data_IF_238206945825
#
_entry.id   IF_238206945825
#
_cell.length_a   1.000
_cell.length_b   1.000
_cell.length_c   1.000
_cell.angle_alpha   90.00
_cell.angle_beta   90.00
_cell.angle_gamma   90.00
#
_symmetry.space_group_name_H-M   'P 1'
#
loop_
_entity.id
_entity.type
_entity.pdbx_description
1 polymer ?
#
# COMPACT_ATOMS: atom_id res chain seq x y z
N UNK A 1 -47.55 37.90 13.55
CA UNK A 1 -46.41 39.06 13.58
C UNK A 1 -45.34 38.60 14.60
N UNK A 2 -43.89 38.69 13.32
CA UNK A 2 -42.35 38.74 13.82
C UNK A 2 -41.85 37.60 14.39
N UNK A 3 -41.57 36.93 13.50
CA UNK A 3 -40.12 36.40 13.80
C UNK A 3 -38.83 37.11 13.26
N UNK A 4 -37.89 37.32 14.06
CA UNK A 4 -36.78 38.17 13.55
C UNK A 4 -35.60 37.37 12.89
N UNK A 5 -35.12 37.72 11.83
CA UNK A 5 -34.12 37.62 11.63
C UNK A 5 -32.53 38.03 12.60
N UNK A 6 -32.04 36.67 12.59
CA UNK A 6 -31.06 36.57 12.76
C UNK A 6 -29.24 35.76 12.14
N UNK A 7 -28.55 36.21 11.19
CA UNK A 7 -27.42 35.72 10.12
C UNK A 7 -26.73 35.44 11.81
N UNK A 8 -26.38 33.91 11.56
CA UNK A 8 -24.88 33.89 12.37
C UNK A 8 -24.69 32.97 11.44
N UNK A 9 -23.38 33.80 10.63
CA UNK A 9 -22.25 33.12 9.95
C UNK A 9 -21.35 32.42 11.05
N UNK A 10 -20.39 31.34 10.24
CA UNK A 10 -19.31 30.86 10.39
C UNK A 10 -19.02 29.63 11.05
N UNK A 11 -18.28 28.81 10.36
CA UNK A 11 -17.90 27.26 10.80
C UNK A 11 -19.04 26.18 11.29
N UNK A 12 -19.20 25.48 10.20
CA UNK A 12 -19.60 24.56 10.26
C UNK A 12 -18.77 23.46 9.90
N UNK A 13 -18.26 22.70 10.54
CA UNK A 13 -17.02 21.87 11.27
C UNK A 13 -17.61 20.35 9.33
N UNK A 14 -16.55 19.89 8.74
CA UNK A 14 -15.99 19.29 7.87
C UNK A 14 -16.73 17.90 8.38
N UNK A 15 -17.32 17.30 9.83
CA UNK A 15 -17.72 16.14 10.22
C UNK A 15 -19.39 16.08 9.98
N UNK A 16 -20.02 16.90 9.29
CA UNK A 16 -20.96 16.87 8.94
C UNK A 16 -21.93 16.25 7.98
N UNK A 17 -21.14 15.51 7.30
CA UNK A 17 -21.39 14.94 5.91
C UNK A 17 -21.66 13.59 5.77
N UNK A 18 -21.94 13.07 6.75
CA UNK A 18 -21.83 11.43 6.60
C UNK A 18 -23.07 10.58 8.11
N UNK A 19 -24.44 11.43 7.79
CA UNK A 19 -25.25 10.76 8.57
C UNK A 19 -26.73 11.18 7.55
N UNK A 20 -27.44 9.55 7.53
CA UNK A 20 -28.44 9.13 7.41
C UNK A 20 -28.77 7.88 6.53
N UNK A 21 -29.21 6.86 7.97
CA UNK A 21 -29.40 5.43 7.92
C UNK A 21 -29.21 4.18 7.07
N UNK A 22 -29.48 3.40 7.60
CA UNK A 22 -29.26 1.88 7.21
C UNK A 22 -30.52 1.58 7.02
N UNK A 23 -30.58 0.48 5.73
CA UNK A 23 -31.65 -0.99 5.61
C UNK A 23 -31.65 -1.67 4.91
N UNK A 24 -30.14 -3.03 4.36
CA UNK A 24 -30.68 -3.95 3.77
C UNK A 24 -30.22 -4.15 2.34
N UNK A 25 -29.86 -5.20 1.83
CA UNK A 25 -29.62 -5.73 0.76
C UNK A 25 -28.97 -5.16 -0.10
N UNK A 26 -27.00 -6.32 -0.45
CA UNK A 26 -25.93 -6.04 -1.66
C UNK A 26 -25.93 -5.16 -2.87
N UNK A 27 -25.15 -3.85 -2.36
CA UNK A 27 -25.12 -2.76 -2.85
C UNK A 27 -23.90 -2.71 -1.80
N UNK A 28 -22.32 -2.90 -2.26
CA UNK A 28 -21.07 -2.55 -1.86
C UNK A 28 -21.22 -1.18 -2.36
N UNK A 29 -21.48 -0.43 -1.72
CA UNK A 29 -21.81 1.50 -2.27
C UNK A 29 -20.36 2.19 -1.91
N UNK A 30 -20.42 2.90 -2.80
CA UNK A 30 -19.17 3.97 -2.35
C UNK A 30 -19.36 4.89 -1.22
N UNK A 31 -20.34 4.62 -0.80
CA UNK A 31 -20.97 5.98 0.69
C UNK A 31 -19.66 5.71 2.14
N UNK A 32 -18.37 4.55 2.10
CA UNK A 32 -17.66 3.87 2.52
C UNK A 32 -16.51 4.24 2.19
N UNK A 33 -16.68 5.34 1.16
CA UNK A 33 -15.05 5.53 0.14
C UNK A 33 -14.79 6.82 0.54
N UNK A 34 -15.81 8.08 0.79
CA UNK A 34 -15.63 9.32 0.47
C UNK A 34 -14.42 9.79 0.72
N UNK A 35 -13.82 9.47 2.06
CA UNK A 35 -12.79 10.18 2.79
C UNK A 35 -11.08 9.42 2.44
N UNK A 36 -11.15 8.34 1.49
CA UNK A 36 -10.20 7.51 0.98
C UNK A 36 -9.14 8.14 0.04
N UNK A 37 -8.69 9.14 -0.69
CA UNK A 37 -8.16 9.05 -2.09
C UNK A 37 -6.91 8.07 -2.14
N UNK A 38 -6.96 6.93 -1.48
CA UNK A 38 -6.67 5.80 -2.09
C UNK A 38 -7.14 4.30 -2.60
N UNK A 39 -7.21 3.89 -3.53
CA UNK A 39 -7.68 2.53 -3.29
C UNK A 39 -6.73 1.49 -3.71
N UNK A 40 -6.38 0.30 -3.03
CA UNK A 40 -5.71 -0.44 -3.70
C UNK A 40 -6.71 -1.92 -4.03
N UNK A 41 -6.38 -2.18 -5.52
CA UNK A 41 -7.02 -2.96 -5.99
C UNK A 41 -6.17 -4.21 -6.40
N UNK A 42 -6.64 -5.71 -6.44
CA UNK A 42 -5.97 -6.91 -6.80
C UNK A 42 -6.62 -7.45 -8.22
N UNK A 43 -6.08 -7.68 -9.01
CA UNK A 43 -6.42 -8.91 -9.92
C UNK A 43 -5.92 -10.14 -10.08
N UNK A 44 -7.22 -11.24 -9.86
CA UNK A 44 -7.03 -12.48 -10.25
C UNK A 44 -7.90 -13.10 -10.96
N UNK A 45 -7.43 -14.14 -12.61
CA UNK A 45 -8.40 -14.68 -13.17
C UNK A 45 -9.54 -14.08 -13.89
N UNK A 46 -9.30 -12.62 -14.72
CA UNK A 46 -10.20 -11.88 -14.73
C UNK A 46 -10.98 -11.13 -13.31
N UNK A 47 -11.08 -11.37 -12.14
CA UNK A 47 -11.50 -10.85 -11.09
C UNK A 47 -11.25 -10.18 -10.54
N UNK A 48 -12.20 -8.92 -9.92
CA UNK A 48 -11.25 -7.69 -9.26
C UNK A 48 -11.63 -7.64 -8.42
N UNK A 49 -10.48 -7.28 -6.92
CA UNK A 49 -10.76 -7.30 -5.97
C UNK A 49 -10.16 -6.02 -5.11
N UNK A 50 -11.17 -5.17 -4.19
CA UNK A 50 -10.90 -4.05 -3.13
C UNK A 50 -10.48 -4.37 -2.26
N UNK A 51 -9.29 -4.21 -1.61
CA UNK A 51 -9.04 -4.14 -0.24
C UNK A 51 -9.61 -2.80 0.35
N UNK A 52 -10.17 -3.52 1.28
CA UNK A 52 -11.23 -3.32 2.43
C UNK A 52 -10.95 -3.72 3.83
N UNK A 53 -10.74 -2.88 5.03
CA UNK A 53 -10.56 -3.55 6.44
C UNK A 53 -9.78 -4.56 6.40
N UNK A 54 -8.55 -4.98 5.90
CA UNK A 54 -7.67 -5.45 5.85
C UNK A 54 -7.86 -7.38 5.01
N UNK A 55 -9.25 -6.99 4.19
CA UNK A 55 -9.44 -7.80 3.42
C UNK A 55 -10.20 -7.66 1.87
N UNK A 56 -9.84 -8.69 0.98
CA UNK A 56 -9.92 -8.75 -0.01
C UNK A 56 -11.88 -8.94 -0.67
N UNK A 57 -12.25 -7.84 -1.30
CA UNK A 57 -13.43 -7.95 -1.39
C UNK A 57 -13.87 -8.21 -2.75
N UNK A 58 -14.37 -8.85 -3.54
CA UNK A 58 -14.45 -9.37 -4.67
C UNK A 58 -15.33 -8.31 -5.26
N UNK A 59 -14.90 -7.07 -6.27
CA UNK A 59 -16.21 -6.38 -6.67
C UNK A 59 -16.19 -6.32 -7.73
N UNK A 60 -17.58 -5.98 -8.49
CA UNK A 60 -17.39 -5.64 -10.34
C UNK A 60 -16.65 -4.77 -10.54
N UNK A 61 -16.66 -4.78 -11.98
CA UNK A 61 -15.82 -4.06 -12.70
C UNK A 61 -15.96 -2.45 -12.63
N UNK A 62 -17.55 -1.92 -12.03
CA UNK A 62 -17.67 -0.60 -12.18
C UNK A 62 -17.96 -0.08 -10.63
N UNK A 63 -17.09 0.69 -10.18
CA UNK A 63 -17.67 0.99 -8.92
C UNK A 63 -18.48 2.69 -8.73
N UNK A 64 -19.53 2.65 -8.41
CA UNK A 64 -20.65 3.59 -8.25
C UNK A 64 -20.08 4.87 -7.28
N UNK A 65 -19.63 6.11 -8.12
CA UNK A 65 -19.20 7.05 -7.29
C UNK A 65 -20.51 7.85 -7.37
N UNK A 66 -21.27 8.32 -5.99
CA UNK A 66 -21.94 9.00 -5.79
C UNK A 66 -22.37 10.35 -6.21
N UNK A 67 -21.18 11.27 -6.63
CA UNK A 67 -21.02 12.36 -6.89
C UNK A 67 -21.14 12.11 -8.64
N UNK A 68 -21.84 13.29 -9.26
CA UNK A 68 -21.23 13.38 -10.35
C UNK A 68 -20.17 14.21 -10.92
N UNK A 69 -19.30 13.73 -11.76
CA UNK A 69 -18.14 13.68 -11.85
C UNK A 69 -18.29 14.22 -13.62
N UNK A 70 -17.81 15.11 -14.30
CA UNK A 70 -18.09 15.10 -15.51
C UNK A 70 -16.79 15.44 -16.75
N UNK A 71 -15.91 15.09 -15.81
CA UNK A 71 -14.15 15.40 -16.48
C UNK A 71 -13.71 14.06 -15.61
N UNK A 72 -12.82 13.17 -16.07
CA UNK A 72 -11.68 12.00 -15.66
C UNK A 72 -10.55 12.30 -16.31
N UNK A 73 -9.16 12.28 -15.52
CA UNK A 73 -7.85 12.72 -16.12
C UNK A 73 -6.91 11.60 -15.25
N UNK A 74 -6.18 10.63 -16.10
CA UNK A 74 -4.83 10.07 -15.63
C UNK A 74 -3.83 11.31 -16.06
N UNK A 75 -3.64 11.22 -14.62
CA UNK A 75 -2.31 12.42 -14.29
C UNK A 75 -0.87 11.22 -14.05
N UNK A 76 -0.96 10.49 -13.96
CA UNK A 76 0.83 10.23 -13.54
C UNK A 76 0.34 8.36 -13.96
N UNK A 77 0.77 7.73 -13.87
CA UNK A 77 1.37 5.85 -14.13
C UNK A 77 1.48 5.60 -15.43
N UNK A 78 2.02 4.26 -15.40
CA UNK A 78 2.16 3.38 -16.81
C UNK A 78 0.73 4.12 -17.96
N UNK A 79 1.71 3.69 -19.40
CA UNK A 79 0.34 3.80 -20.43
C UNK A 79 -0.78 3.40 -20.20
N UNK A 80 -1.02 1.46 -19.73
CA UNK A 80 -2.06 1.06 -19.30
C UNK A 80 -3.17 1.15 -18.22
N UNK A 81 -2.79 2.58 -17.66
CA UNK A 81 -3.69 2.93 -16.49
C UNK A 81 -4.50 3.93 -17.68
N UNK A 82 -4.98 4.59 -18.45
CA UNK A 82 -5.36 4.95 -19.39
C UNK A 82 -6.59 4.23 -20.62
N UNK A 83 -6.16 2.78 -20.78
CA UNK A 83 -7.10 1.45 -21.51
C UNK A 83 -7.81 1.35 -20.50
N UNK A 84 -7.14 0.99 -19.42
CA UNK A 84 -7.94 -0.28 -18.26
C UNK A 84 -9.07 0.94 -16.69
N UNK A 85 -8.61 2.45 -16.53
CA UNK A 85 -9.56 2.93 -16.08
C UNK A 85 -10.65 4.03 -16.60
N UNK A 86 -11.80 4.05 -16.64
CA UNK A 86 -12.37 5.01 -17.76
C UNK A 86 -13.93 5.49 -16.41
N UNK A 87 -14.23 6.44 -16.69
CA UNK A 87 -15.23 6.80 -15.60
C UNK A 87 -16.87 7.14 -16.74
N UNK A 88 -18.07 6.29 -16.37
CA UNK A 88 -19.23 6.01 -17.36
C UNK A 88 -20.19 6.16 -16.50
N UNK A 89 -21.25 7.46 -16.50
CA UNK A 89 -22.88 7.27 -15.65
C UNK A 89 -22.41 7.45 -14.39
N UNK A 90 -21.23 8.00 -14.13
CA UNK A 90 -21.41 7.92 -12.55
C UNK A 90 -20.44 6.61 -12.13
N UNK A 91 -19.93 6.22 -12.55
CA UNK A 91 -19.07 4.51 -12.51
C UNK A 91 -17.79 5.10 -12.65
N UNK A 92 -16.80 4.62 -11.81
CA UNK A 92 -15.69 4.65 -12.04
C UNK A 92 -15.45 3.11 -13.00
N UNK A 93 -14.97 2.54 -13.62
CA UNK A 93 -14.71 1.35 -14.72
C UNK A 93 -13.47 0.88 -14.71
N UNK A 94 -12.77 0.03 -13.98
CA UNK A 94 -11.82 -0.71 -13.83
C UNK A 94 -11.79 -2.00 -14.37
N UNK A 95 -10.60 -2.44 -15.34
CA UNK A 95 -10.36 -3.48 -15.89
C UNK A 95 -9.40 -4.29 -16.01
N UNK A 96 -9.12 -5.41 -16.13
CA UNK A 96 -8.10 -6.28 -15.66
C UNK A 96 -6.74 -6.08 -16.46
N UNK A 97 -5.67 -5.36 -16.33
CA UNK A 97 -4.52 -4.78 -17.33
C UNK A 97 -3.60 -5.96 -17.81
N UNK A 98 -4.08 -7.25 -18.00
CA UNK A 98 -3.75 -8.67 -18.27
C UNK A 98 -1.96 -8.40 -18.13
N UNK A 99 -1.61 -8.83 -19.28
CA UNK A 99 -0.32 -8.79 -19.13
C UNK A 99 0.53 -7.70 -19.38
N UNK A 100 -0.64 -6.71 -19.87
CA UNK A 100 0.28 -4.94 -19.69
C UNK A 100 0.69 -4.75 -18.67
N UNK A 101 0.51 -5.06 -17.47
CA UNK A 101 0.79 -4.74 -16.02
C UNK A 101 2.08 -6.01 -16.04
N UNK A 102 3.33 -5.52 -15.64
CA UNK A 102 4.23 -5.88 -15.61
C UNK A 102 4.74 -6.45 -13.77
N UNK A 103 4.44 -5.44 -12.80
CA UNK A 103 5.16 -5.26 -11.95
C UNK A 103 3.43 -4.30 -10.90
N UNK A 104 4.00 -4.03 -9.85
CA UNK A 104 3.23 -3.47 -9.05
C UNK A 104 2.82 -1.77 -9.78
N UNK A 105 2.14 -0.92 -9.64
CA UNK A 105 2.00 0.10 -10.43
C UNK A 105 0.36 1.29 -10.00
N UNK A 106 1.20 2.34 -9.98
CA UNK A 106 0.14 3.61 -8.78
C UNK A 106 -0.59 3.99 -10.33
N UNK A 107 -1.74 4.04 -10.47
CA UNK A 107 -2.99 5.03 -11.55
C UNK A 107 -3.09 6.53 -10.92
N UNK A 108 -2.37 7.59 -10.88
CA UNK A 108 -3.02 8.68 -10.21
C UNK A 108 -4.06 9.57 -10.89
N UNK A 109 -5.46 9.64 -10.56
CA UNK A 109 -6.51 10.20 -11.52
C UNK A 109 -6.95 11.12 -10.67
N UNK A 110 -7.53 12.32 -11.84
CA UNK A 110 -8.51 13.52 -11.10
C UNK A 110 -9.44 12.97 -11.52
N UNK A 111 -11.06 13.24 -11.16
CA UNK A 111 -12.55 13.60 -11.42
C UNK A 111 -12.28 15.00 -10.71
N UNK A 112 -13.41 15.36 -11.99
CA UNK A 112 -13.61 17.24 -11.94
C UNK A 112 -15.23 17.06 -11.95
N UNK A 113 -15.75 18.03 -11.22
CA UNK A 113 -17.27 18.38 -11.11
C UNK A 113 -17.26 19.66 -12.94
N UNK A 114 -18.51 20.13 -12.80
CA UNK A 114 -18.94 20.69 -14.14
C UNK A 114 -18.33 22.17 -13.89
N UNK A 115 -17.95 22.67 -12.77
CA UNK A 115 -17.65 23.99 -12.43
C UNK A 115 -16.28 23.97 -12.35
N UNK A 116 -15.57 22.68 -12.28
CA UNK A 116 -13.99 22.28 -11.93
C UNK A 116 -13.85 23.17 -10.18
N UNK A 117 -14.71 23.68 -9.72
CA UNK A 117 -14.85 23.87 -8.25
C UNK A 117 -14.70 22.67 -7.42
N UNK A 118 -14.66 21.70 -7.87
CA UNK A 118 -14.82 20.45 -6.82
C UNK A 118 -13.49 19.46 -7.41
N UNK A 119 -12.36 19.18 -7.31
CA UNK A 119 -11.48 18.40 -7.54
C UNK A 119 -11.14 17.32 -6.81
N UNK A 120 -11.22 16.20 -7.02
CA UNK A 120 -10.83 15.22 -6.32
C UNK A 120 -9.61 14.29 -6.93
N UNK A 121 -8.31 13.96 -5.97
CA UNK A 121 -7.79 13.34 -6.44
C UNK A 121 -7.43 11.74 -6.11
N UNK A 122 -7.67 10.82 -6.92
CA UNK A 122 -7.48 9.35 -6.18
C UNK A 122 -6.00 8.74 -6.62
N UNK A 123 -5.50 8.07 -6.08
CA UNK A 123 -4.52 7.25 -6.02
C UNK A 123 -4.53 5.80 -6.41
N UNK A 124 -4.96 4.93 -7.01
CA UNK A 124 -5.30 3.66 -7.54
C UNK A 124 -3.89 2.54 -7.26
N UNK A 125 -3.44 2.04 -6.24
CA UNK A 125 -2.65 0.76 -6.16
C UNK A 125 -2.60 -0.20 -6.95
N UNK A 126 -2.52 -0.46 -7.97
CA UNK A 126 -2.73 -1.94 -8.68
C UNK A 126 -2.09 -2.88 -8.41
N UNK A 127 -2.39 -4.09 -7.88
CA UNK A 127 -1.50 -5.32 -7.84
C UNK A 127 -2.48 -6.74 -8.18
N UNK A 128 -1.15 -7.69 -8.38
CA UNK A 128 -2.00 -9.35 -8.57
C UNK A 128 -1.81 -9.63 -7.29
N UNK A 129 -2.79 -10.82 -7.40
CA UNK A 129 -2.64 -12.18 -6.23
C UNK A 129 -1.40 -12.64 -6.76
N UNK A 130 -0.92 -13.24 -5.72
CA UNK A 130 -0.04 -14.24 -6.28
C UNK A 130 0.01 -15.40 -7.06
N UNK A 131 -1.14 -15.74 -7.17
CA UNK A 131 -1.70 -17.08 -7.90
C UNK A 131 -1.35 -16.44 -9.59
N UNK A 132 -1.99 -14.93 -9.45
CA UNK A 132 -2.02 -14.55 -10.75
C UNK A 132 -0.59 -14.17 -11.20
N UNK A 133 0.29 -13.95 -10.45
CA UNK A 133 1.78 -13.83 -10.99
C UNK A 133 2.03 -15.05 -11.16
N UNK A 134 1.63 -16.35 -10.73
CA UNK A 134 2.58 -17.44 -11.04
C UNK A 134 2.32 -17.92 -12.20
N UNK A 135 0.53 -17.99 -12.24
CA UNK A 135 0.46 -18.29 -13.72
C UNK A 135 0.85 -17.59 -14.73
N UNK A 136 1.28 -16.31 -14.55
CA UNK A 136 2.16 -15.63 -15.37
C UNK A 136 3.46 -16.13 -15.59
N UNK A 137 3.95 -16.30 -14.66
CA UNK A 137 5.30 -17.01 -14.67
C UNK A 137 6.15 -16.97 -15.77
N UNK A 138 7.19 -16.99 -16.40
CA UNK A 138 7.73 -16.51 -17.71
C UNK A 138 7.02 -15.61 -18.77
N UNK A 139 6.15 -15.03 -18.40
CA UNK A 139 5.72 -14.15 -19.41
C UNK A 139 5.49 -12.65 -18.76
N UNK A 140 5.93 -12.71 -17.38
CA UNK A 140 6.02 -11.34 -16.65
C UNK A 140 7.84 -10.98 -16.68
N UNK A 141 7.63 -9.86 -16.05
CA UNK A 141 9.14 -9.20 -15.54
C UNK A 141 10.14 -10.38 -15.04
N UNK A 142 11.11 -10.35 -15.52
CA UNK A 142 12.22 -11.23 -14.85
C UNK A 142 12.25 -11.03 -13.00
N UNK A 143 12.01 -9.63 -12.75
CA UNK A 143 11.98 -9.70 -11.25
C UNK A 143 11.02 -10.34 -10.35
N UNK A 144 9.72 -10.37 -11.38
CA UNK A 144 8.65 -10.85 -11.01
C UNK A 144 9.04 -12.56 -10.91
N UNK A 145 9.08 -13.06 -11.90
CA UNK A 145 9.80 -13.90 -12.15
C UNK A 145 10.55 -14.68 -11.03
N UNK A 146 11.57 -14.01 -11.02
CA UNK A 146 12.39 -14.70 -9.45
C UNK A 146 11.54 -14.67 -8.35
N UNK A 147 10.98 -13.54 -7.81
CA UNK A 147 10.06 -13.60 -7.05
C UNK A 147 9.14 -14.35 -6.59
N UNK A 148 8.14 -14.56 -7.71
CA UNK A 148 7.44 -16.43 -7.65
C UNK A 148 8.42 -17.19 -7.50
N UNK A 149 9.17 -17.79 -8.33
CA UNK A 149 9.95 -18.63 -8.01
C UNK A 149 10.68 -19.03 -6.58
N UNK A 150 11.27 -17.70 -5.73
CA UNK A 150 12.20 -17.42 -4.71
C UNK A 150 11.11 -18.05 -3.48
N UNK A 151 9.72 -17.71 -3.74
CA UNK A 151 8.21 -18.14 -3.16
C UNK A 151 8.06 -19.49 -3.22
N UNK A 152 7.87 -20.13 -4.42
CA UNK A 152 7.45 -21.14 -4.65
C UNK A 152 8.61 -22.49 -3.92
N UNK A 153 10.12 -22.18 -4.15
CA UNK A 153 11.02 -22.76 -3.88
C UNK A 153 11.29 -23.11 -2.51
N UNK A 154 11.03 -21.86 -1.49
CA UNK A 154 10.44 -21.90 0.31
C UNK A 154 9.82 -22.73 0.65
N UNK A 155 8.79 -22.27 0.08
CA UNK A 155 7.20 -23.04 0.33
C UNK A 155 7.31 -24.10 -0.06
N UNK A 156 8.86 -24.79 -0.96
CA UNK A 156 8.34 -26.24 -1.12
C UNK A 156 7.60 -26.32 -2.24
N UNK A 157 6.82 -25.58 -2.87
CA UNK A 157 5.92 -25.87 -4.02
C UNK A 157 6.26 -26.13 -5.05
N UNK A 158 6.21 -27.04 -6.20
CA UNK A 158 6.72 -27.75 -7.00
C UNK A 158 6.19 -26.70 -8.31
N UNK A 159 5.01 -25.83 -8.59
CA UNK A 159 4.55 -25.26 -9.60
C UNK A 159 3.44 -24.93 -9.30
N UNK A 160 3.07 -23.36 -10.26
CA UNK A 160 1.73 -22.71 -9.72
C UNK A 160 0.68 -23.72 -10.43
N UNK A 161 0.43 -24.61 -11.03
CA UNK A 161 -0.58 -25.62 -10.93
C UNK A 161 -1.15 -26.41 -9.65
N UNK A 162 -0.02 -25.94 -8.39
CA UNK A 162 -0.35 -26.48 -7.42
C UNK A 162 -1.41 -26.59 -6.93
N UNK A 163 -2.71 -27.72 -6.88
CA UNK A 163 -4.12 -27.83 -6.39
C UNK A 163 -4.35 -26.83 -5.12
N UNK A 164 -3.62 -26.47 -3.66
CA UNK A 164 -3.61 -26.32 -2.62
C UNK A 164 -2.85 -25.07 -2.32
N UNK A 165 -2.59 -24.22 -3.80
CA UNK A 165 -1.75 -22.75 -3.90
C UNK A 165 -2.19 -21.89 -3.09
N UNK A 166 -3.55 -21.54 -3.09
CA UNK A 166 -4.43 -20.20 -2.65
C UNK A 166 -4.34 -20.55 -1.08
N UNK A 167 -4.43 -21.83 -0.78
CA UNK A 167 -4.85 -22.42 0.08
C UNK A 167 -3.50 -22.25 1.54
N UNK A 168 -2.24 -22.49 1.02
CA UNK A 168 -0.70 -22.53 1.46
C UNK A 168 -0.27 -20.97 1.55
N UNK A 169 -0.57 -20.38 0.94
CA UNK A 169 -0.41 -18.76 0.37
C UNK A 169 -1.34 -18.00 1.49
N UNK A 170 -2.72 -18.29 1.52
CA UNK A 170 -3.68 -17.54 2.57
C UNK A 170 -2.99 -18.32 4.19
N UNK A 171 -2.67 -19.21 4.48
CA UNK A 171 -1.66 -19.94 5.60
C UNK A 171 -0.28 -19.12 6.07
N UNK A 172 0.15 -18.74 5.44
CA UNK A 172 1.74 -18.18 5.37
C UNK A 172 1.88 -17.05 6.17
N UNK A 173 2.16 -17.18 7.03
CA UNK A 173 2.21 -16.38 8.62
C UNK A 173 4.24 -15.88 8.64
N UNK A 174 4.60 -17.18 8.02
CA UNK A 174 6.13 -16.51 8.35
C UNK A 174 7.27 -16.72 6.47
N UNK A 175 7.35 -15.88 6.16
CA UNK A 175 8.19 -15.97 4.89
C UNK A 175 10.02 -15.31 4.76
N UNK A 176 11.02 -16.26 4.86
CA UNK A 176 11.95 -16.08 4.17
C UNK A 176 13.17 -16.20 2.99
N UNK A 177 12.93 -14.85 2.22
CA UNK A 177 13.24 -14.61 0.74
C UNK A 177 14.42 -14.13 1.21
N UNK A 178 15.88 -14.21 2.17
CA UNK A 178 16.79 -13.78 2.44
C UNK A 178 17.75 -14.02 0.97
N UNK A 179 18.62 -13.58 0.92
CA UNK A 179 19.92 -14.18 0.38
C UNK A 179 18.97 -14.75 -1.39
N UNK A 180 18.31 -14.00 -2.08
CA UNK A 180 17.83 -14.42 -3.40
C UNK A 180 17.86 -13.79 -4.69
N UNK A 181 18.40 -12.28 -3.89
CA UNK A 181 18.93 -11.43 -5.15
C UNK A 181 17.25 -10.59 -6.16
N UNK A 182 16.63 -10.56 -4.90
CA UNK A 182 15.40 -9.99 -5.28
C UNK A 182 15.08 -8.65 -5.00
N UNK A 183 14.13 -7.99 -6.60
CA UNK A 183 14.58 -6.61 -6.52
C UNK A 183 13.06 -5.90 -7.33
N UNK A 184 12.03 -7.07 -7.43
CA UNK A 184 10.41 -7.00 -7.52
C UNK A 184 9.63 -7.77 -6.26
N UNK A 185 8.93 -6.78 -5.44
CA UNK A 185 8.63 -6.97 -4.71
C UNK A 185 6.81 -7.64 -4.94
N UNK A 186 6.09 -6.99 -6.05
CA UNK A 186 5.03 -7.35 -6.53
C UNK A 186 4.63 -8.90 -6.38
N UNK A 187 4.40 -10.21 -6.61
CA UNK A 187 4.17 -11.07 -6.08
C UNK A 187 3.90 -10.92 -4.72
N UNK A 188 4.82 -10.68 -3.63
CA UNK A 188 4.06 -11.32 -2.18
C UNK A 188 3.61 -9.92 -1.30
N UNK A 189 3.21 -9.21 -2.18
CA UNK A 189 2.12 -7.84 -1.99
C UNK A 189 0.33 -8.61 -1.86
N UNK A 190 -0.03 -9.65 -2.25
CA UNK A 190 -1.12 -10.17 -2.17
C UNK A 190 -1.21 -11.46 -0.86
N UNK A 191 -0.15 -11.49 0.13
CA UNK A 191 0.14 -12.37 1.09
C UNK A 191 0.15 -11.48 2.43
N UNK A 192 -1.64 -12.03 2.54
CA UNK A 192 -2.00 -10.83 3.40
C UNK A 192 -2.01 -11.43 4.97
N UNK A 193 -2.07 -12.64 5.12
CA UNK A 193 -1.56 -13.38 6.49
C UNK A 193 -0.14 -13.08 6.71
N UNK A 194 1.02 -12.76 6.31
CA UNK A 194 2.33 -12.65 6.86
C UNK A 194 2.38 -11.35 8.32
N UNK A 195 3.16 -12.41 8.93
CA UNK A 195 3.95 -11.40 10.20
C UNK A 195 4.67 -11.43 10.80
N UNK A 196 5.59 -12.11 9.88
CA UNK A 196 7.25 -12.10 9.60
C UNK A 196 7.24 -12.33 7.96
N UNK A 197 8.40 -11.07 7.80
CA UNK A 197 8.97 -11.45 6.35
C UNK A 197 10.77 -10.93 6.36
N UNK A 198 11.41 -11.86 5.91
CA UNK A 198 13.11 -11.79 5.28
C UNK A 198 13.33 -11.24 4.12
N UNK A 199 14.24 -10.28 3.77
CA UNK A 199 14.33 -9.91 2.93
C UNK A 199 15.91 -9.62 2.71
N UNK A 200 16.41 -9.44 4.29
CA UNK A 200 18.28 -9.54 4.32
C UNK A 200 18.73 -9.89 3.22
N UNK A 201 19.91 -9.18 2.53
CA UNK A 201 20.82 -9.55 1.28
C UNK A 201 20.24 -9.70 0.15
N UNK A 202 19.24 -8.85 -0.54
CA UNK A 202 18.55 -8.64 -1.53
C UNK A 202 18.82 -7.13 -2.42
N UNK A 203 18.37 -7.60 -3.60
CA UNK A 203 18.36 -5.83 -4.69
C UNK A 203 17.67 -5.24 -4.50
N UNK A 204 16.26 -5.15 -3.32
CA UNK A 204 15.48 -4.49 -3.34
C UNK A 204 15.70 -2.78 -3.25
N UNK A 205 15.06 -2.38 -4.11
CA UNK A 205 15.39 -0.68 -4.02
C UNK A 205 13.28 0.02 -3.89
N UNK A 206 12.75 -0.85 -4.38
CA UNK A 206 11.00 -0.35 -4.45
C UNK A 206 10.36 -0.83 -3.25
N UNK A 207 10.06 -0.47 -2.10
CA UNK A 207 9.32 -0.86 -1.33
C UNK A 207 7.53 -0.41 -1.54
N UNK A 208 6.68 -0.11 -2.50
CA UNK A 208 5.70 0.46 -2.85
C UNK A 208 4.76 -0.67 -3.01
N UNK A 209 5.32 -2.07 -3.53
CA UNK A 209 4.70 -2.99 -3.66
C UNK A 209 4.10 -3.40 -2.08
N UNK A 210 4.57 -3.26 -0.55
CA UNK A 210 4.73 -3.56 0.42
C UNK A 210 3.45 -2.61 1.04
N UNK A 211 3.68 -1.10 0.60
CA UNK A 211 2.78 0.16 0.77
C UNK A 211 1.61 -0.75 0.22
N UNK A 212 1.13 -0.95 -1.26
CA UNK A 212 -0.03 -1.97 -1.37
C UNK A 212 -0.76 -2.50 -0.21
N UNK A 213 0.07 -3.62 0.15
CA UNK A 213 -0.46 -4.30 1.73
C UNK A 213 -0.81 -3.53 2.78
N UNK A 214 -2.00 -2.82 2.66
CA UNK A 214 -2.68 -2.00 4.09
C UNK A 214 -3.06 -3.19 5.12
N UNK A 215 -3.45 -4.59 4.85
CA UNK A 215 -3.45 -5.41 5.50
C UNK A 215 -2.03 -6.07 6.48
N UNK A 216 -0.95 -5.49 6.15
CA UNK A 216 -0.16 -5.51 7.00
C UNK A 216 0.10 -5.14 8.68
N UNK A 217 -1.43 -4.40 9.11
CA UNK A 217 -1.26 -4.29 10.19
C UNK A 217 -1.10 -5.82 11.24
N UNK A 218 -0.79 -6.74 10.15
CA UNK A 218 -0.68 -8.35 10.83
C UNK A 218 1.06 -8.52 10.95
N UNK A 219 1.68 -7.92 10.00
CA UNK A 219 3.05 -7.72 9.69
C UNK A 219 3.99 -7.34 11.14
N UNK A 220 4.80 -8.34 11.57
CA UNK A 220 5.53 -7.91 13.04
C UNK A 220 6.74 -7.67 12.86
N UNK A 221 7.44 -8.29 11.87
CA UNK A 221 8.43 -8.53 11.69
C UNK A 221 9.05 -8.43 10.45
N UNK A 222 9.97 -7.61 10.07
CA UNK A 222 10.41 -7.06 8.74
C UNK A 222 11.80 -6.86 8.77
N UNK A 223 12.63 -7.57 7.99
CA UNK A 223 14.40 -7.58 7.55
C UNK A 223 14.38 -7.39 6.44
N UNK A 224 14.90 -6.09 6.43
CA UNK A 224 15.47 -5.88 4.79
C UNK A 224 16.45 -5.40 5.03
N UNK A 225 17.65 -5.48 5.33
CA UNK A 225 19.15 -5.61 5.90
C UNK A 225 19.71 -5.34 4.73
N UNK A 226 21.01 -5.13 4.30
CA UNK A 226 21.80 -4.96 2.99
C UNK A 226 21.05 -5.06 1.72
N UNK A 227 20.22 -4.36 1.50
CA UNK A 227 19.02 -4.10 0.17
C UNK A 227 19.77 -2.46 -0.80
N UNK A 228 18.72 -2.42 -1.57
CA UNK A 228 19.24 -0.84 -2.25
C UNK A 228 18.22 0.25 -1.87
N UNK A 229 17.67 0.71 -0.72
CA UNK A 229 16.40 1.01 -0.16
C UNK A 229 16.59 2.37 -0.07
N UNK A 230 16.37 3.40 -0.93
CA UNK A 230 16.62 4.72 -0.82
C UNK A 230 15.48 5.60 0.17
N UNK A 231 14.19 4.89 -0.05
CA UNK A 231 12.93 5.28 0.10
C UNK A 231 12.00 4.62 1.35
N UNK A 232 11.88 5.24 2.33
CA UNK A 232 10.49 3.90 3.15
C UNK A 232 9.21 4.68 3.74
N UNK A 233 8.72 5.58 2.77
CA UNK A 233 7.66 6.50 2.47
C UNK A 233 6.08 5.42 2.87
N UNK A 234 6.50 4.32 2.02
CA UNK A 234 5.46 2.83 2.23
C UNK A 234 4.99 2.21 3.24
N UNK A 235 6.86 2.01 4.09
CA UNK A 235 6.97 1.62 5.75
C UNK A 235 5.25 2.40 6.97
N UNK A 236 5.55 3.74 6.25
CA UNK A 236 4.56 4.30 7.53
C UNK A 236 3.39 3.68 8.09
N UNK A 237 2.84 3.56 7.63
CA UNK A 237 1.67 2.15 7.78
C UNK A 237 1.72 1.13 8.04
N UNK A 238 3.09 0.22 8.75
CA UNK A 238 3.02 -0.43 9.62
C UNK A 238 2.73 -0.51 10.78
N UNK A 239 1.50 -0.06 11.12
CA UNK A 239 1.54 0.08 12.70
C UNK A 239 1.57 -0.60 13.56
N UNK A 240 1.43 -1.96 13.37
CA UNK A 240 1.68 -2.99 14.20
C UNK A 240 3.24 -3.99 14.46
N UNK A 241 4.32 -2.90 13.38
CA UNK A 241 5.24 -3.80 13.47
C UNK A 241 6.01 -3.77 14.52
N UNK A 242 6.77 -4.86 15.16
CA UNK A 242 7.54 -4.71 16.38
C UNK A 242 9.13 -4.66 16.26
N UNK A 243 9.73 -5.44 15.14
CA UNK A 243 10.82 -4.90 14.58
C UNK A 243 10.92 -4.97 13.76
N UNK A 244 11.67 -3.70 12.89
CA UNK A 244 11.67 -3.36 11.87
C UNK A 244 13.63 -3.13 11.39
N UNK A 245 14.15 -3.90 10.44
CA UNK A 245 15.59 -3.80 10.51
C UNK A 245 15.70 -3.08 8.69
N UNK A 246 16.34 -2.04 8.97
CA UNK A 246 16.79 -2.01 7.10
C UNK A 246 17.98 -1.18 7.29
N UNK A 247 18.95 -1.95 8.36
CA UNK A 247 20.35 -1.46 8.08
C UNK A 247 21.23 -2.05 6.87
N UNK A 248 22.09 -1.27 6.58
CA UNK A 248 22.97 -0.96 5.35
C UNK A 248 22.01 -1.17 4.34
N UNK A 249 21.37 -0.12 3.97
CA UNK A 249 20.95 0.77 3.16
C UNK A 249 20.88 1.85 2.55
N UNK A 250 20.57 2.46 1.60
CA UNK A 250 20.50 3.86 0.49
C UNK A 250 19.56 4.64 1.13
N UNK A 251 19.36 4.61 2.78
CA UNK A 251 18.42 5.92 3.03
C UNK A 251 19.03 6.89 3.48
N UNK A 252 17.89 7.81 3.00
CA UNK A 252 18.61 9.63 3.30
C UNK A 252 17.62 10.29 4.60
N UNK A 253 16.13 9.63 4.47
CA UNK A 253 15.20 10.44 5.67
C UNK A 253 14.28 8.99 6.28
N UNK A 254 14.40 8.87 7.35
CA UNK A 254 14.01 8.15 8.21
C UNK A 254 12.52 8.61 8.46
N UNK A 255 12.18 9.78 8.72
CA UNK A 255 11.35 10.66 9.06
C UNK A 255 9.83 10.02 8.85
N UNK A 256 9.60 9.13 8.08
CA UNK A 256 7.99 8.26 7.66
C UNK A 256 8.16 7.55 8.30
N UNK A 257 9.11 7.11 9.24
CA UNK A 257 9.39 5.85 10.29
C UNK A 257 8.40 6.45 11.76
N UNK A 258 8.54 7.87 12.18
CA UNK A 258 8.15 8.20 13.08
C UNK A 258 6.76 8.33 13.10
N UNK A 259 5.99 7.69 12.28
CA UNK A 259 4.38 7.19 12.31
C UNK A 259 4.55 6.03 13.03
N UNK A 260 5.43 5.14 12.78
CA UNK A 260 5.17 3.69 13.23
C UNK A 260 4.92 3.42 15.23
N UNK A 261 4.79 2.71 15.73
CA UNK A 261 4.48 2.78 17.07
C UNK A 261 5.83 2.98 17.90
N UNK A 262 5.58 3.25 18.76
CA UNK A 262 6.97 3.96 19.32
C UNK A 262 7.45 2.64 20.16
N UNK A 263 6.87 1.85 20.57
CA UNK A 263 7.69 0.46 21.04
C UNK A 263 8.39 -0.45 19.77
N UNK A 264 7.94 0.50 18.21
CA UNK A 264 8.87 -0.80 17.39
C UNK A 264 10.39 -0.85 17.83
N UNK A 265 11.08 -2.19 17.92
CA UNK A 265 12.57 -1.78 17.66
C UNK A 265 13.22 -1.39 15.65
N UNK A 266 13.69 -0.26 15.84
CA UNK A 266 13.70 -0.54 14.28
C UNK A 266 15.40 0.33 14.38
N UNK A 267 15.62 -0.86 13.62
CA UNK A 267 17.52 -0.50 13.41
C UNK A 267 17.71 -0.38 11.94
N UNK A 268 18.00 0.71 12.12
CA UNK A 268 18.92 1.66 10.79
C UNK A 268 20.19 2.02 10.54
N UNK A 269 20.77 1.47 11.41
CA UNK A 269 22.53 1.52 11.02
C UNK A 269 22.68 1.39 9.42
N UNK A 270 23.95 1.94 9.08
CA UNK A 270 24.87 2.22 7.90
C UNK A 270 24.11 2.46 6.93
N UNK A 271 22.98 3.54 7.45
CA UNK A 271 22.44 4.46 6.36
C UNK A 271 22.75 5.55 6.25
N UNK A 272 22.64 6.14 5.27
CA UNK A 272 23.21 8.12 5.33
C UNK A 272 22.50 8.93 6.52
N UNK A 273 20.96 8.73 6.45
CA UNK A 273 20.56 9.14 7.32
C UNK A 273 20.43 9.11 8.74
N UNK A 274 21.28 8.38 9.16
CA UNK A 274 22.20 7.99 10.96
C UNK A 274 22.22 9.19 11.18
N UNK A 275 23.19 9.90 10.61
CA UNK A 275 24.35 11.41 10.75
C UNK A 275 23.02 12.57 11.33
N UNK A 276 22.28 12.15 10.19
CA UNK A 276 21.34 13.41 9.87
C UNK A 276 20.12 13.48 11.15
N UNK A 277 19.24 12.61 11.45
CA UNK A 277 18.38 12.08 12.40
C UNK A 277 19.38 12.46 13.70
N UNK A 278 19.95 12.18 14.01
CA UNK A 278 20.81 12.29 15.61
C UNK A 278 20.67 13.35 15.59
N UNK A 279 21.42 14.59 14.77
CA UNK A 279 21.46 15.72 15.03
C UNK A 279 20.54 16.29 16.14
N UNK A 280 19.13 15.86 15.29
CA UNK A 280 18.03 16.64 15.97
C UNK A 280 17.13 15.84 17.43
N UNK A 281 18.10 14.37 17.38
CA UNK A 281 17.71 14.02 19.04
C UNK A 281 18.97 14.65 20.50
N UNK A 282 19.55 15.30 20.15
CA UNK A 282 20.30 15.97 21.46
C UNK A 282 19.99 17.55 21.60
N UNK A 283 18.55 17.44 21.58
CA UNK A 283 18.50 18.91 21.64
C UNK A 283 17.19 18.98 22.89
N UNK A 284 17.50 18.72 23.94
CA UNK A 284 16.39 19.10 24.98
C UNK A 284 15.62 19.99 24.66
N UNK A 285 14.12 19.81 25.14
CA UNK A 285 13.29 20.46 24.73
C UNK A 285 12.64 21.29 23.75
N UNK A 286 12.74 20.20 22.40
CA UNK A 286 11.81 20.01 20.95
C UNK A 286 10.20 19.45 21.08
N UNK A 287 10.00 18.88 22.21
CA UNK A 287 8.71 18.40 22.12
C UNK A 287 8.36 17.34 21.31
N UNK A 288 9.18 16.39 20.51
CA UNK A 288 9.19 15.15 19.88
C UNK A 288 9.69 14.42 21.00
N UNK A 289 8.46 13.52 20.76
CA UNK A 289 8.49 11.81 21.81
C UNK A 289 9.55 11.43 22.21
N UNK A 290 10.40 10.85 23.45
CA UNK A 290 11.17 10.77 23.28
C UNK A 290 10.84 8.89 22.16
N UNK A 291 11.47 8.82 21.19
CA UNK A 291 11.66 7.66 20.54
C UNK A 291 12.50 6.35 20.99
N UNK A 292 11.96 5.52 21.79
CA UNK A 292 13.06 4.72 22.39
C UNK A 292 13.89 4.11 21.09
N UNK A 293 13.53 3.95 19.97
CA UNK A 293 14.95 3.22 18.78
C UNK A 293 15.54 4.33 18.58
N UNK A 294 14.88 5.44 18.22
CA UNK A 294 15.82 6.69 17.83
C UNK A 294 17.18 6.71 18.93
N UNK A 295 17.45 6.88 20.16
CA UNK A 295 18.29 6.90 21.05
C UNK A 295 18.79 5.97 20.91
N UNK A 296 18.99 4.33 20.68
CA UNK A 296 19.42 3.36 20.37
C UNK A 296 20.60 3.55 19.06
N UNK A 297 19.47 4.20 18.07
CA UNK A 297 20.56 4.82 16.86
C UNK A 297 21.91 5.05 17.14
N UNK A 298 21.49 6.34 17.60
CA UNK A 298 22.19 7.30 17.96
C UNK A 298 23.23 7.41 19.12
N UNK A 299 22.99 6.01 19.90
CA UNK A 299 23.86 6.01 21.06
C UNK A 299 25.04 5.17 20.64
N UNK A 300 24.70 4.27 19.65
CA UNK A 300 25.78 3.24 18.54
C UNK A 300 26.02 3.79 17.17
N UNK A 301 26.65 5.19 17.38
CA UNK A 301 26.91 5.51 15.97
C UNK A 301 27.96 4.04 15.26
N UNK A 302 27.99 3.99 14.12
CA UNK A 302 29.17 3.22 13.49
C UNK A 302 30.79 4.02 13.29
#
# INVERSE_FOLDING_TARGET
MNYKFLYLSSFLNPLIFCYFVLIIILVYHLNTFCNEKELSIFFSNNKIFLEKNNKLVNISSQINIYKKFHSFEVVSGPEFCNKIISLSNNYLEIKDPLNNMQTYSECKIILKDKFKSNEIQLLIKLNRMFTSWCSMNGKSNTGVNKTVNAVLKVMQIENCEYAFLDETLSNARMLNLSNQKLYDLSPIASLLNLRALWLDDNEVNDLNPLGSLKNLKKLQWLFLGSNLIEKVDSLKFLNNIKVLSIKNNNIYNLTPLFQLNENSLIIANGNPAQSEVCKYFDKENNGYKKINWLEKLCQNPL
#
